data_IF_470680519268
#
_entry.id   IF_470680519268
#
_cell.length_a   1.000
_cell.length_b   1.000
_cell.length_c   1.000
_cell.angle_alpha   90.00
_cell.angle_beta   90.00
_cell.angle_gamma   90.00
#
_symmetry.space_group_name_H-M   'P 1'
#
loop_
_entity.id
_entity.type
_entity.pdbx_description
1 polymer ?
#
# COMPACT_ATOMS: atom_id res chain seq x y z
N UNK A 1 -12.33 -40.41 -24.21
CA UNK A 1 -13.45 -39.66 -23.17
C UNK A 1 -12.78 -38.70 -22.63
N UNK A 2 -14.25 -37.39 -22.37
CA UNK A 2 -13.57 -35.88 -22.36
C UNK A 2 -13.05 -35.97 -21.01
N UNK A 3 -13.15 -36.87 -19.60
CA UNK A 3 -12.57 -36.68 -18.51
C UNK A 3 -11.21 -37.38 -18.33
N UNK A 4 -10.31 -37.44 -19.54
CA UNK A 4 -9.14 -38.13 -19.52
C UNK A 4 -8.24 -36.92 -19.73
N UNK A 5 -8.41 -35.73 -20.82
CA UNK A 5 -7.95 -35.08 -21.33
C UNK A 5 -7.81 -33.93 -20.32
N UNK A 6 -8.83 -33.22 -19.58
CA UNK A 6 -8.55 -32.47 -18.40
C UNK A 6 -7.44 -32.30 -17.30
N UNK A 7 -6.92 -33.51 -16.71
CA UNK A 7 -5.77 -33.57 -16.34
C UNK A 7 -4.48 -33.42 -16.89
N UNK A 8 -4.71 -33.69 -18.29
CA UNK A 8 -3.05 -33.48 -18.99
C UNK A 8 -3.16 -31.89 -19.31
N UNK A 9 -4.04 -31.55 -19.88
CA UNK A 9 -3.97 -30.10 -20.02
C UNK A 9 -3.62 -28.90 -18.85
N UNK A 10 -4.36 -29.30 -17.39
CA UNK A 10 -3.82 -28.91 -16.55
C UNK A 10 -2.13 -28.97 -16.31
N UNK A 11 -1.57 -30.60 -16.21
CA UNK A 11 -0.38 -30.29 -16.19
C UNK A 11 0.54 -29.72 -16.98
N UNK A 12 0.03 -29.84 -18.44
CA UNK A 12 0.91 -28.81 -19.85
C UNK A 12 0.97 -27.52 -19.12
N UNK A 13 -0.08 -26.82 -18.98
CA UNK A 13 -0.36 -25.52 -18.36
C UNK A 13 0.77 -25.03 -17.35
N UNK A 14 0.57 -26.38 -16.35
CA UNK A 14 1.60 -26.04 -15.78
C UNK A 14 3.12 -26.01 -15.65
N UNK A 15 3.50 -27.37 -16.17
CA UNK A 15 4.81 -27.18 -17.41
C UNK A 15 5.53 -25.82 -18.23
N UNK A 16 4.50 -25.22 -18.97
CA UNK A 16 4.61 -24.24 -19.76
C UNK A 16 5.05 -22.85 -18.83
N UNK A 17 4.19 -22.93 -17.73
CA UNK A 17 4.20 -21.75 -16.69
C UNK A 17 5.88 -22.03 -15.57
N UNK A 18 6.35 -23.10 -15.54
CA UNK A 18 7.49 -23.11 -15.12
C UNK A 18 8.82 -22.72 -15.65
N UNK A 19 8.72 -23.37 -17.11
CA UNK A 19 9.61 -22.81 -17.86
C UNK A 19 10.03 -21.23 -18.14
N UNK A 20 9.09 -20.45 -18.20
CA UNK A 20 9.13 -19.09 -18.44
C UNK A 20 9.25 -18.39 -16.95
N UNK A 21 9.86 -19.28 -16.00
CA UNK A 21 10.54 -18.41 -14.98
C UNK A 21 11.54 -17.34 -14.81
N UNK A 22 11.83 -16.51 -15.75
CA UNK A 22 13.20 -16.08 -15.79
C UNK A 22 13.19 -14.50 -15.38
N UNK A 23 11.84 -13.82 -14.81
CA UNK A 23 11.75 -12.76 -14.40
C UNK A 23 11.12 -12.68 -13.07
N UNK A 24 11.94 -12.54 -11.44
CA UNK A 24 11.20 -12.60 -10.28
C UNK A 24 10.31 -11.66 -9.93
N UNK A 25 9.05 -12.17 -9.93
CA UNK A 25 8.31 -11.45 -9.31
C UNK A 25 6.98 -10.92 -10.28
N UNK A 26 7.01 -11.52 -11.66
CA UNK A 26 6.17 -11.22 -12.69
C UNK A 26 5.41 -12.75 -12.67
N UNK A 27 6.28 -13.99 -12.62
CA UNK A 27 5.42 -15.18 -12.53
C UNK A 27 5.22 -15.87 -11.71
N UNK A 28 4.82 -15.26 -9.69
CA UNK A 28 4.37 -16.05 -9.04
C UNK A 28 4.94 -17.48 -8.72
N UNK A 29 6.18 -17.27 -8.39
CA UNK A 29 7.09 -18.20 -7.92
C UNK A 29 7.38 -18.58 -6.02
N UNK A 30 7.68 -19.90 -6.25
CA UNK A 30 8.14 -19.55 -4.51
C UNK A 30 8.63 -18.83 -3.93
N UNK A 31 9.18 -18.08 -4.85
CA UNK A 31 9.45 -16.30 -3.80
C UNK A 31 8.27 -15.81 -3.24
N UNK A 32 7.07 -15.32 -4.67
CA UNK A 32 6.05 -15.25 -4.67
C UNK A 32 5.33 -15.42 -3.34
N UNK A 33 5.40 -16.77 -2.99
CA UNK A 33 4.49 -17.41 -2.22
C UNK A 33 5.36 -17.19 -0.61
N UNK A 34 6.56 -16.94 -0.60
CA UNK A 34 7.53 -16.87 0.57
C UNK A 34 7.26 -15.24 0.94
N UNK A 35 7.51 -14.35 0.01
CA UNK A 35 7.16 -12.95 0.47
C UNK A 35 5.92 -12.60 1.23
N UNK A 36 4.68 -13.33 0.23
CA UNK A 36 3.02 -13.00 0.55
C UNK A 36 2.91 -13.57 1.86
N UNK A 37 3.13 -15.09 2.69
CA UNK A 37 3.26 -15.54 3.60
C UNK A 37 4.32 -15.00 4.65
N UNK A 38 5.14 -14.15 4.09
CA UNK A 38 6.04 -13.32 5.24
C UNK A 38 5.04 -12.13 5.80
N UNK A 39 4.39 -11.41 4.48
CA UNK A 39 3.73 -10.36 4.50
C UNK A 39 2.52 -10.79 5.37
N UNK A 40 1.66 -12.26 5.79
CA UNK A 40 0.42 -12.45 5.79
C UNK A 40 1.30 -12.60 7.52
N UNK A 41 2.26 -13.09 7.76
CA UNK A 41 2.71 -13.04 9.26
C UNK A 41 2.91 -11.49 9.55
N UNK A 42 3.26 -11.04 8.73
CA UNK A 42 3.41 -9.49 9.66
C UNK A 42 1.65 -8.85 10.26
N UNK A 43 0.55 -9.48 9.01
CA UNK A 43 -0.79 -8.88 9.69
C UNK A 43 -1.57 -9.52 10.50
N UNK A 44 -0.78 -10.80 11.17
CA UNK A 44 -1.22 -11.67 12.01
C UNK A 44 -1.25 -11.02 13.03
N UNK A 45 0.22 -9.93 13.70
CA UNK A 45 0.27 -8.80 14.65
C UNK A 45 -0.91 -7.63 14.56
N UNK A 46 -1.38 -7.36 15.80
CA UNK A 46 -1.67 -5.60 15.64
C UNK A 46 -0.80 -5.01 15.16
N UNK A 47 -1.35 -3.90 14.22
CA UNK A 47 -0.43 -3.36 13.54
C UNK A 47 0.42 -1.65 14.61
N UNK A 48 -0.29 -1.74 15.67
CA UNK A 48 0.06 -0.68 16.40
C UNK A 48 1.04 -1.44 17.58
N UNK A 49 0.66 -2.38 17.20
CA UNK A 49 1.96 -3.47 18.62
C UNK A 49 3.27 -3.81 17.55
N UNK A 50 2.81 -4.06 16.83
CA UNK A 50 4.22 -4.27 15.54
C UNK A 50 4.78 -2.97 15.33
N UNK A 51 4.25 -2.05 15.08
CA UNK A 51 4.85 -0.79 15.25
C UNK A 51 5.40 -0.48 16.36
N UNK A 52 5.07 -0.32 17.70
CA UNK A 52 5.43 -0.10 18.48
C UNK A 52 6.80 -1.18 18.97
N UNK A 53 6.20 -2.11 18.59
CA UNK A 53 8.11 -3.35 19.09
C UNK A 53 9.65 -2.52 18.22
N UNK A 54 8.46 -2.35 16.81
CA UNK A 54 9.76 -1.84 15.70
C UNK A 54 10.77 -0.88 16.22
N UNK A 55 9.69 0.23 16.76
CA UNK A 55 10.00 1.83 17.03
C UNK A 55 10.98 1.57 18.24
N UNK A 56 10.89 0.60 19.59
CA UNK A 56 11.40 0.57 20.19
C UNK A 56 12.87 -0.59 19.82
N UNK A 57 12.60 -1.14 19.11
CA UNK A 57 14.27 -1.59 18.78
C UNK A 57 15.11 -1.21 18.02
N UNK A 58 14.86 -0.32 17.25
CA UNK A 58 15.41 0.94 16.42
C UNK A 58 15.96 2.13 17.44
N UNK A 59 14.95 2.50 18.49
CA UNK A 59 15.07 3.60 19.37
C UNK A 59 14.07 4.55 19.25
N UNK A 60 14.33 5.85 19.98
CA UNK A 60 13.39 7.19 20.08
C UNK A 60 13.82 7.96 19.00
N UNK A 61 12.96 8.45 17.73
CA UNK A 61 13.07 9.10 16.81
C UNK A 61 12.02 8.58 15.72
N UNK A 62 12.43 10.08 14.56
CA UNK A 62 11.80 9.45 13.48
C UNK A 62 12.32 8.23 12.83
N UNK A 63 13.19 7.85 12.55
CA UNK A 63 13.86 6.54 11.71
C UNK A 63 12.73 5.47 11.96
N UNK A 64 12.52 5.20 13.34
CA UNK A 64 11.59 4.11 14.46
C UNK A 64 10.90 4.15 13.69
N UNK A 65 9.91 5.22 13.83
CA UNK A 65 8.54 5.26 13.25
C UNK A 65 8.46 5.29 11.57
N UNK A 66 9.59 5.83 11.11
CA UNK A 66 9.29 5.57 9.65
C UNK A 66 9.70 4.48 9.07
N UNK A 67 10.60 3.43 9.51
CA UNK A 67 10.88 2.24 9.22
C UNK A 67 9.55 1.03 9.87
N UNK A 68 8.74 1.29 10.95
CA UNK A 68 7.76 0.41 11.30
C UNK A 68 5.98 0.90 10.34
N UNK A 69 6.47 1.48 9.93
CA UNK A 69 5.16 2.71 9.01
C UNK A 69 5.34 1.95 7.80
N UNK A 70 6.66 1.57 7.15
CA UNK A 70 7.14 1.57 5.75
C UNK A 70 6.87 -0.74 6.22
N UNK A 71 7.52 -0.80 7.31
CA UNK A 71 7.34 -2.55 7.03
C UNK A 71 5.79 -2.95 7.22
N UNK A 72 4.98 -1.93 7.90
CA UNK A 72 3.49 -2.36 8.11
C UNK A 72 3.20 -2.02 6.50
N UNK A 73 3.36 -1.20 5.93
CA UNK A 73 2.79 -0.47 4.32
C UNK A 73 3.36 -2.40 2.99
N UNK A 74 4.23 -2.54 3.03
CA UNK A 74 4.40 -3.74 2.44
C UNK A 74 3.68 -4.65 2.03
N UNK A 75 2.89 -5.16 3.50
CA UNK A 75 1.88 -5.81 2.90
C UNK A 75 1.04 -5.87 2.01
N UNK A 76 0.26 -4.17 2.16
CA UNK A 76 -0.93 -3.70 1.35
C UNK A 76 -0.59 -3.35 0.30
N UNK A 77 0.29 -2.70 0.31
CA UNK A 77 1.11 -2.55 -1.56
C UNK A 77 1.29 -3.68 -2.00
N UNK A 78 1.90 -4.95 -1.54
CA UNK A 78 2.34 -6.10 -2.47
C UNK A 78 1.01 -6.72 -2.97
N UNK A 79 0.02 -6.70 -1.88
CA UNK A 79 -1.58 -7.54 -2.24
C UNK A 79 -2.24 -6.59 -3.06
N UNK A 80 -2.51 -5.04 -3.34
CA UNK A 80 -2.47 -4.33 -3.75
C UNK A 80 -2.08 -4.53 -5.22
N UNK A 81 -0.95 -4.35 -5.53
CA UNK A 81 -0.10 -4.51 -6.80
C UNK A 81 -0.33 -6.25 -7.51
N UNK A 82 -0.25 -6.94 -6.90
CA UNK A 82 -0.15 -8.67 -7.51
C UNK A 82 -1.71 -8.72 -7.73
N UNK A 83 -2.95 -7.82 -6.81
CA UNK A 83 -4.66 -8.21 -7.63
C UNK A 83 -4.40 -7.65 -8.71
N UNK A 84 -3.90 -6.14 -8.66
CA UNK A 84 -4.26 -5.34 -9.52
C UNK A 84 -3.20 -6.33 -10.96
N UNK A 85 -2.22 -6.40 -10.98
CA UNK A 85 -1.54 -7.24 -12.23
C UNK A 85 -1.88 -8.23 -12.46
N UNK A 86 -2.39 -9.20 -11.42
CA UNK A 86 -2.99 -10.23 -12.19
C UNK A 86 -4.35 -10.35 -13.00
N UNK A 87 -5.27 -8.92 -12.67
CA UNK A 87 -6.49 -8.50 -13.24
C UNK A 87 -6.32 -7.94 -14.63
N UNK A 88 -4.83 -7.15 -14.86
CA UNK A 88 -4.65 -6.74 -15.85
C UNK A 88 -4.03 -7.64 -16.59
N UNK A 89 -3.31 -8.93 -16.53
CA UNK A 89 -2.94 -9.48 -17.41
C UNK A 89 -3.59 -10.31 -18.30
N UNK A 90 -5.26 -10.42 -17.73
CA UNK A 90 -6.55 -11.60 -18.76
C UNK A 90 -6.82 -10.04 -19.19
N UNK A 91 -6.43 -8.88 -19.48
CA UNK A 91 -7.46 -7.73 -20.71
C UNK A 91 -7.49 -8.10 -21.52
N UNK A 92 -7.84 -7.87 -22.74
CA UNK A 92 -7.92 -7.66 -24.10
C UNK A 92 -6.61 -7.16 -24.51
N UNK A 93 -6.23 -6.11 -24.27
CA UNK A 93 -5.27 -4.94 -24.67
C UNK A 93 -3.16 -5.78 -24.30
N UNK A 94 -4.06 -6.52 -23.48
CA UNK A 94 -2.31 -7.42 -23.12
C UNK A 94 -2.30 -8.53 -24.08
N UNK A 95 -3.35 -8.91 -24.17
CA UNK A 95 -3.85 -10.59 -24.86
C UNK A 95 -2.73 -9.80 -26.01
N UNK A 96 -3.49 -8.72 -26.85
CA UNK A 96 -3.19 -8.10 -28.49
C UNK A 96 -2.50 -7.93 -28.97
N UNK A 97 -1.26 -7.30 -27.47
CA UNK A 97 0.07 -6.57 -27.67
C UNK A 97 1.00 -8.34 -27.64
N UNK A 98 0.40 -9.31 -26.88
CA UNK A 98 1.28 -10.80 -26.83
C UNK A 98 1.25 -10.97 -28.55
N UNK A 99 -0.24 -11.30 -28.68
CA UNK A 99 -0.36 -11.39 -29.84
C UNK A 99 0.52 -10.76 -31.33
N UNK A 100 1.17 -9.47 -31.28
CA UNK A 100 1.76 -9.06 -32.52
C UNK A 100 3.24 -9.27 -31.48
N UNK A 101 3.41 -10.16 -30.57
CA UNK A 101 5.11 -10.78 -30.38
C UNK A 101 5.61 -9.59 -29.25
N UNK A 102 5.12 -8.85 -28.67
CA UNK A 102 5.63 -7.55 -27.38
C UNK A 102 6.36 -9.22 -26.49
N UNK A 103 7.62 -8.48 -26.13
CA UNK A 103 8.16 -9.59 -25.10
C UNK A 103 7.48 -9.19 -23.97
N UNK A 104 7.55 -9.81 -23.00
CA UNK A 104 6.82 -9.60 -21.40
C UNK A 104 7.50 -8.53 -20.67
N UNK A 105 8.48 -7.97 -20.70
CA UNK A 105 9.28 -6.75 -20.02
C UNK A 105 8.67 -5.41 -21.06
N UNK A 106 8.18 -5.51 -22.57
CA UNK A 106 7.59 -4.68 -23.14
C UNK A 106 6.43 -4.27 -22.60
N UNK A 107 5.41 -5.39 -22.59
CA UNK A 107 4.05 -5.54 -21.62
C UNK A 107 3.90 -5.29 -20.48
N UNK A 108 4.63 -5.35 -19.67
CA UNK A 108 4.83 -5.08 -18.28
C UNK A 108 5.29 -3.45 -17.95
N UNK A 109 5.68 -3.03 -18.61
CA UNK A 109 6.56 -1.52 -18.79
C UNK A 109 5.65 -0.54 -19.22
N UNK A 110 5.24 -1.13 -20.82
CA UNK A 110 4.57 0.09 -21.45
C UNK A 110 2.82 0.13 -21.50
N UNK A 111 2.52 -1.42 -21.04
CA UNK A 111 0.56 -1.64 -21.21
C UNK A 111 0.63 -1.91 -19.58
N UNK A 112 1.15 -2.99 -18.61
CA UNK A 112 0.64 -2.77 -17.40
C UNK A 112 0.84 -1.48 -16.38
N UNK A 113 2.22 -1.63 -16.41
CA UNK A 113 2.51 -0.54 -15.16
C UNK A 113 1.51 0.54 -15.29
N UNK A 114 1.50 1.88 -16.63
CA UNK A 114 0.56 2.74 -16.25
C UNK A 114 -1.10 2.70 -15.82
N UNK A 115 -1.34 1.33 -16.19
CA UNK A 115 -2.33 1.27 -15.19
C UNK A 115 -2.48 0.40 -13.68
N UNK A 116 -0.92 0.60 -13.92
CA UNK A 116 -0.59 -0.14 -11.83
C UNK A 116 -0.58 1.13 -11.45
N UNK A 117 -0.56 2.69 -11.83
CA UNK A 117 0.09 3.73 -11.34
C UNK A 117 -0.84 4.07 -10.65
N UNK A 118 -1.95 4.59 -11.16
CA UNK A 118 -3.53 4.97 -10.78
C UNK A 118 -3.54 4.05 -9.09
N UNK A 119 -4.51 2.93 -9.25
CA UNK A 119 -4.84 2.39 -7.82
C UNK A 119 -3.74 3.02 -7.32
N UNK A 120 -2.15 2.80 -7.30
CA UNK A 120 -0.87 2.71 -6.25
C UNK A 120 -0.87 3.89 -5.85
N UNK A 121 -0.88 5.21 -6.64
CA UNK A 121 -0.89 6.53 -6.11
C UNK A 121 -2.73 6.85 -5.37
N UNK A 122 -3.81 6.08 -5.40
CA UNK A 122 -4.93 6.25 -4.50
C UNK A 122 -4.49 5.83 -2.86
N UNK A 123 -3.86 4.48 -3.31
CA UNK A 123 -3.35 3.89 -1.66
C UNK A 123 -2.46 4.20 -1.37
N UNK A 124 -1.39 5.22 -1.81
CA UNK A 124 0.01 5.92 -1.50
C UNK A 124 -1.02 6.66 -0.67
N UNK A 125 -1.98 7.79 -1.11
CA UNK A 125 -2.66 8.91 -0.33
C UNK A 125 -3.20 8.69 0.42
N UNK A 126 -3.65 7.47 0.40
CA UNK A 126 -4.91 6.90 2.09
C UNK A 126 -3.39 6.84 3.14
N UNK A 127 -2.33 5.68 2.49
CA UNK A 127 -1.51 5.15 3.37
C UNK A 127 -0.63 6.71 4.20
N UNK A 128 -0.59 7.85 3.48
CA UNK A 128 0.09 8.92 3.63
C UNK A 128 -0.86 9.28 5.31
N UNK A 129 -2.43 9.12 4.75
CA UNK A 129 -2.90 9.73 6.26
C UNK A 129 -3.01 8.93 7.32
N UNK A 130 -2.83 7.43 6.82
CA UNK A 130 -2.99 6.47 8.13
C UNK A 130 -1.53 6.52 8.64
N UNK A 131 -0.22 6.29 7.86
CA UNK A 131 1.34 7.28 8.57
C UNK A 131 1.09 8.22 9.50
N UNK A 132 0.62 9.47 9.11
CA UNK A 132 0.39 10.33 10.10
C UNK A 132 -0.28 10.17 11.46
N UNK A 133 -1.33 9.75 11.32
CA UNK A 133 -2.31 9.10 12.41
C UNK A 133 -0.91 8.47 13.14
N UNK A 134 -0.54 7.50 12.65
CA UNK A 134 -0.13 6.50 13.35
C UNK A 134 1.35 7.45 13.71
N UNK A 135 2.32 8.56 13.54
CA UNK A 135 3.18 8.85 14.14
C UNK A 135 2.42 9.88 14.97
N UNK A 136 1.41 10.81 14.91
CA UNK A 136 0.99 11.23 15.79
C UNK A 136 0.75 10.26 17.21
N UNK A 137 0.27 9.18 17.20
CA UNK A 137 -0.18 7.99 18.39
C UNK A 137 1.56 7.26 19.03
N UNK A 138 2.71 7.37 17.97
CA UNK A 138 3.41 7.41 18.76
C UNK A 138 4.44 8.53 19.49
N UNK A 139 4.05 9.36 18.66
CA UNK A 139 4.71 10.90 19.41
C UNK A 139 3.92 10.87 20.34
N UNK A 140 2.39 10.69 20.77
CA UNK A 140 1.71 10.71 22.14
C UNK A 140 2.12 9.92 23.03
N UNK A 141 2.69 8.91 22.78
CA UNK A 141 3.21 7.57 23.49
C UNK A 141 4.33 8.03 24.07
N UNK A 142 5.19 8.52 23.46
CA UNK A 142 6.71 9.38 23.62
C UNK A 142 7.91 8.31 23.11
N UNK A 143 7.21 7.59 21.74
CA UNK A 143 8.13 7.48 21.29
C UNK A 143 8.45 7.73 19.92
N UNK A 144 7.96 9.19 19.52
CA UNK A 144 7.85 9.68 18.15
C UNK A 144 9.65 10.81 18.45
N UNK A 145 9.08 12.07 17.74
CA UNK A 145 10.47 12.56 17.55
C UNK A 145 10.77 13.46 18.87
N UNK A 146 11.97 13.63 19.24
CA UNK A 146 12.61 13.79 20.74
C UNK A 146 11.99 15.43 20.33
N UNK A 147 12.38 15.95 21.60
CA UNK A 147 12.23 17.17 22.00
C UNK A 147 13.84 17.90 21.19
N UNK A 148 13.72 18.91 20.66
CA UNK A 148 12.73 20.09 20.67
C UNK A 148 11.54 20.15 19.87
N UNK A 149 11.80 19.26 18.52
CA UNK A 149 11.12 19.33 17.44
C UNK A 149 9.45 19.28 17.79
N UNK A 150 8.54 19.85 17.30
CA UNK A 150 7.42 19.44 17.70
C UNK A 150 6.55 18.90 16.87
N UNK A 151 5.42 17.97 17.43
CA UNK A 151 4.65 17.02 16.59
C UNK A 151 3.29 17.47 16.81
N UNK A 152 2.63 17.12 16.70
CA UNK A 152 0.78 17.27 17.14
C UNK A 152 0.94 16.21 18.30
N UNK A 153 1.21 14.91 18.10
CA UNK A 153 0.99 13.58 19.00
C UNK A 153 1.33 14.25 20.28
N UNK A 154 2.55 14.81 20.54
CA UNK A 154 3.58 15.10 21.68
C UNK A 154 2.35 16.58 21.80
N UNK A 155 2.42 17.58 21.46
CA UNK A 155 1.33 18.42 22.08
C UNK A 155 0.14 18.27 22.52
N UNK A 156 -0.69 17.25 21.86
CA UNK A 156 -1.90 16.48 22.26
C UNK A 156 -0.95 15.94 23.70
N UNK A 157 0.05 15.15 24.01
CA UNK A 157 -0.02 14.53 25.31
C UNK A 157 0.57 15.38 26.15
N UNK A 158 1.09 16.58 25.56
CA UNK A 158 1.02 17.89 26.80
C UNK A 158 -0.03 18.88 27.34
N UNK A 159 -0.81 18.66 26.24
CA UNK A 159 -2.36 19.02 26.41
C UNK A 159 -3.43 18.24 27.36
N UNK A 160 -2.52 17.10 27.77
CA UNK A 160 -3.58 16.33 28.85
C UNK A 160 -3.52 16.86 30.11
N UNK A 161 -2.13 17.46 30.45
CA UNK A 161 -2.20 17.92 31.83
C UNK A 161 -3.08 19.55 32.08
N UNK A 162 -3.32 20.07 31.22
CA UNK A 162 -4.32 21.09 30.84
C UNK A 162 -5.54 20.84 31.02
N UNK A 163 -5.57 19.98 30.46
CA UNK A 163 -7.33 19.24 30.14
C UNK A 163 -8.34 19.54 30.62
N UNK A 164 -7.87 20.08 32.30
CA UNK A 164 -8.91 20.41 33.38
C UNK A 164 -9.31 21.95 33.30
N UNK A 165 -7.96 22.81 33.17
CA UNK A 165 -8.16 23.76 32.86
C UNK A 165 -8.60 24.76 31.45
N UNK A 166 -8.15 24.07 30.58
CA UNK A 166 -8.81 24.46 29.33
C UNK A 166 -8.49 23.21 28.04
N UNK A 167 -9.04 23.08 27.06
CA UNK A 167 -9.87 22.33 26.48
C UNK A 167 -8.58 23.01 24.81
N UNK A 168 -8.28 24.23 24.92
CA UNK A 168 -7.80 24.67 23.52
C UNK A 168 -6.79 23.87 23.59
N UNK A 169 -5.65 23.74 24.37
CA UNK A 169 -4.28 23.18 24.00
C UNK A 169 -4.61 21.62 23.35
N UNK A 170 -5.51 21.03 23.80
CA UNK A 170 -5.80 20.03 22.99
C UNK A 170 -6.47 20.03 21.66
N UNK A 171 -7.41 20.58 21.64
CA UNK A 171 -8.18 20.91 20.34
C UNK A 171 -7.68 21.35 19.12
N UNK A 172 -6.92 22.98 19.20
CA UNK A 172 -6.17 22.64 17.99
C UNK A 172 -5.24 21.96 17.56
N UNK A 173 -4.58 21.08 17.64
CA UNK A 173 -3.71 20.00 17.50
C UNK A 173 -4.33 19.02 16.93
N UNK A 174 -5.31 17.96 17.59
CA UNK A 174 -6.62 17.96 17.14
C UNK A 174 -7.05 17.98 15.77
N UNK A 175 -7.49 19.01 15.43
CA UNK A 175 -8.30 19.88 14.26
C UNK A 175 -7.07 19.57 13.23
N UNK A 176 -5.81 20.41 13.50
CA UNK A 176 -4.96 20.15 12.71
C UNK A 176 -4.47 19.43 11.76
N UNK A 177 -4.20 18.15 12.83
CA UNK A 177 -4.18 17.07 12.53
C UNK A 177 -5.46 16.13 11.62
N UNK A 178 -6.91 16.30 12.21
CA UNK A 178 -7.79 15.68 11.43
C UNK A 178 -7.99 16.90 9.75
N UNK A 179 -7.68 17.40 9.97
CA UNK A 179 -7.56 18.57 8.40
C UNK A 179 -6.92 18.08 7.53
N UNK A 180 -5.48 17.94 7.96
CA UNK A 180 -4.30 17.32 7.22
C UNK A 180 -4.84 15.93 6.53
N UNK A 181 -5.39 15.12 7.18
CA UNK A 181 -5.67 13.65 6.83
C UNK A 181 -6.82 13.65 6.20
N UNK A 182 -7.85 14.57 6.52
CA UNK A 182 -8.98 14.72 5.84
C UNK A 182 -8.75 15.72 4.32
N UNK A 183 -7.64 16.28 4.22
CA UNK A 183 -7.03 16.99 2.69
C UNK A 183 -6.05 16.03 2.14
N UNK A 184 -5.74 15.25 2.81
CA UNK A 184 -4.46 13.74 2.21
C UNK A 184 -5.95 13.25 1.47
N UNK A 185 -6.99 12.81 2.06
CA UNK A 185 -7.80 11.88 1.41
C UNK A 185 -8.99 12.28 0.76
N UNK A 186 -8.67 13.85 0.25
CA UNK A 186 -9.45 14.39 -0.90
C UNK A 186 -8.80 14.61 -1.97
N UNK A 187 -7.15 14.61 -1.53
CA UNK A 187 -6.34 15.34 -2.99
C UNK A 187 -6.42 13.44 -3.31
N UNK A 188 -6.09 12.09 -2.85
CA UNK A 188 -6.17 11.11 -3.14
C UNK A 188 -7.63 10.31 -3.61
N UNK A 189 -8.68 10.98 -3.54
CA UNK A 189 -9.92 11.03 -4.35
C UNK A 189 -9.85 11.92 -5.42
N UNK A 190 -9.41 12.61 -5.65
CA UNK A 190 -9.21 13.92 -6.78
C UNK A 190 -8.20 12.90 -7.77
N UNK A 191 -7.61 12.49 -7.23
CA UNK A 191 -6.31 12.01 -7.97
C UNK A 191 -6.73 10.23 -8.71
N UNK A 192 -7.39 9.97 -8.06
CA UNK A 192 -8.74 9.00 -8.05
C UNK A 192 -9.81 9.05 -9.56
N UNK A 193 -10.03 10.26 -9.23
CA UNK A 193 -11.20 10.57 -10.38
C UNK A 193 -10.48 10.92 -11.73
N UNK A 194 -9.08 11.57 -11.91
CA UNK A 194 -8.65 12.21 -12.46
C UNK A 194 -7.78 10.80 -13.51
N UNK A 195 -7.42 10.19 -12.58
CA UNK A 195 -6.67 9.23 -13.38
C UNK A 195 -7.59 7.60 -13.66
N UNK A 196 -8.78 7.90 -13.52
CA UNK A 196 -9.99 6.72 -13.90
C UNK A 196 -10.31 7.08 -14.97
N UNK A 197 -10.06 6.14 -16.39
CA UNK A 197 -10.52 6.65 -17.49
C UNK A 197 -11.73 6.23 -17.76
N UNK A 198 -12.86 5.14 -16.67
CA UNK A 198 -13.88 5.02 -17.25
C UNK A 198 -14.93 6.77 -16.69
N UNK A 199 -14.48 7.59 -16.10
CA UNK A 199 -15.07 8.58 -15.93
C UNK A 199 -15.13 9.80 -17.04
N UNK A 200 -13.98 9.48 -17.65
CA UNK A 200 -14.20 10.40 -18.91
C UNK A 200 -15.25 9.53 -20.69
N UNK A 201 -16.00 8.54 -20.43
CA UNK A 201 -16.67 8.17 -21.23
C UNK A 201 -18.00 8.56 -21.23
N UNK A 202 -18.20 9.53 -20.09
CA UNK A 202 -19.55 10.23 -19.72
C UNK A 202 -20.00 11.78 -20.36
N UNK A 203 -19.41 12.14 -21.39
CA UNK A 203 -19.40 13.12 -22.19
C UNK A 203 -21.12 13.18 -22.48
N UNK A 204 -22.19 13.84 -22.18
CA UNK A 204 -23.35 13.84 -22.87
C UNK A 204 -23.30 14.49 -24.08
N UNK A 205 -24.03 14.18 -24.50
CA UNK A 205 -24.32 14.54 -26.63
C UNK A 205 -25.98 15.10 -26.64
#
# INVERSE_FOLDING_TARGET
TAYEVMPSLVGSEMCIRDRLGGVAGYHGGLLDEIVMRGADFLLVFPPLLLALLLAVLVGPGPWGIIIAIGVFNVPYFGRLTRGALLSLREREFVLAARAVGAGDLRVLLRHILPHLLSPLLVQFTVSLGMALLAEAAFSYLGLGTPPPAPTWGRMLREAQSYFRHSPWPAVFPGLFLSLTVLGLNLVGDGLRDLLDPSLRGFSPH
#
